data_IF_206882092992
#
_entry.id   IF_206882092992
#
_cell.length_a   1.000
_cell.length_b   1.000
_cell.length_c   1.000
_cell.angle_alpha   90.00
_cell.angle_beta   90.00
_cell.angle_gamma   90.00
#
_symmetry.space_group_name_H-M   'P 1'
#
loop_
_entity.id
_entity.type
_entity.pdbx_description
1 polymer ?
#
# COMPACT_ATOMS: atom_id res chain seq x y z
N UNK A 1 11.25 -1.39 41.00
CA UNK A 1 10.03 -0.40 40.26
C UNK A 1 9.97 -0.92 39.08
N UNK A 2 8.41 -1.07 38.72
CA UNK A 2 8.25 -1.44 37.65
C UNK A 2 6.55 -0.86 37.11
N UNK A 3 6.66 0.14 36.98
CA UNK A 3 5.46 0.71 36.63
C UNK A 3 5.43 0.32 35.18
N UNK A 4 3.89 -0.68 35.10
CA UNK A 4 3.37 -1.30 34.29
C UNK A 4 2.63 -0.03 33.65
N UNK A 5 2.77 0.62 32.78
CA UNK A 5 2.09 1.97 32.21
C UNK A 5 1.34 0.79 31.22
N UNK A 6 -0.11 0.79 31.53
CA UNK A 6 -1.49 0.27 31.04
C UNK A 6 -1.62 1.18 30.22
N UNK A 7 -0.63 1.24 28.90
CA UNK A 7 -0.75 2.14 27.38
C UNK A 7 -2.16 1.53 26.81
N UNK A 8 -3.28 1.64 27.08
CA UNK A 8 -4.51 1.01 26.01
C UNK A 8 -4.48 2.17 24.79
N UNK A 9 -4.30 1.22 24.16
CA UNK A 9 -4.33 1.51 22.67
C UNK A 9 -5.64 1.72 22.48
N UNK A 10 -5.83 2.84 21.55
CA UNK A 10 -7.48 2.54 20.80
C UNK A 10 -7.28 1.22 19.70
N UNK A 11 -8.08 0.39 19.65
CA UNK A 11 -8.63 -0.48 18.54
C UNK A 11 -9.41 0.35 17.56
N UNK A 12 -10.32 1.24 17.33
CA UNK A 12 -11.18 1.70 17.15
C UNK A 12 -11.30 2.57 16.11
N UNK A 13 -10.17 3.39 16.09
CA UNK A 13 -9.90 4.44 15.05
C UNK A 13 -8.56 4.58 14.82
N UNK A 14 -8.01 4.74 13.87
CA UNK A 14 -6.35 4.99 13.35
C UNK A 14 -6.16 6.39 13.64
N UNK A 15 -5.63 7.35 14.08
CA UNK A 15 -5.78 9.06 14.19
C UNK A 15 -4.55 8.98 12.71
N UNK A 16 -5.39 10.49 12.16
CA UNK A 16 -5.19 11.59 10.71
C UNK A 16 -3.05 11.46 11.01
N UNK A 17 -2.65 11.89 12.62
CA UNK A 17 -1.59 11.87 12.69
C UNK A 17 -0.48 10.71 12.74
N UNK A 18 -0.69 9.58 12.61
CA UNK A 18 -0.03 8.29 12.17
C UNK A 18 0.40 8.54 11.03
N UNK A 19 -0.37 8.83 10.06
CA UNK A 19 -0.05 8.72 8.48
C UNK A 19 1.40 9.94 8.35
N UNK A 20 1.69 10.98 9.45
CA UNK A 20 2.50 11.73 9.23
C UNK A 20 4.33 11.29 9.47
N UNK A 21 4.35 9.49 9.52
CA UNK A 21 5.39 9.55 10.96
C UNK A 21 5.74 8.15 9.64
N UNK A 22 4.82 8.13 8.92
CA UNK A 22 5.26 7.09 7.19
C UNK A 22 5.35 7.11 6.23
N UNK A 23 6.00 7.04 5.08
CA UNK A 23 6.47 7.36 3.42
C UNK A 23 4.96 7.69 2.82
N UNK A 24 4.84 8.68 1.87
CA UNK A 24 3.60 8.85 1.58
C UNK A 24 3.37 8.77 -0.02
N UNK A 25 4.73 7.69 -0.23
CA UNK A 25 4.83 7.66 -1.50
C UNK A 25 5.17 5.52 -1.79
N UNK A 26 4.66 5.20 -0.66
CA UNK A 26 4.22 3.76 -0.82
C UNK A 26 3.17 3.10 -0.29
N UNK A 27 2.60 1.94 -1.20
CA UNK A 27 1.55 1.31 -0.57
C UNK A 27 1.97 0.94 0.99
N UNK A 28 0.71 1.40 1.97
CA UNK A 28 1.40 0.60 3.77
C UNK A 28 -0.24 0.36 4.22
N UNK A 29 -0.56 -0.38 4.93
CA UNK A 29 -1.54 -0.12 5.61
C UNK A 29 -1.10 -0.30 7.24
N UNK A 30 -1.96 -0.08 8.31
CA UNK A 30 -1.82 0.15 9.50
C UNK A 30 -3.02 -0.26 10.53
N UNK A 31 -2.47 -0.99 11.53
CA UNK A 31 -3.64 -1.37 11.97
C UNK A 31 -3.20 -1.41 13.63
N UNK A 32 -4.46 -1.15 14.83
CA UNK A 32 -4.27 -1.12 15.83
C UNK A 32 -3.63 -2.04 16.54
N UNK A 33 -2.86 -2.18 17.93
CA UNK A 33 -2.86 -3.50 18.69
C UNK A 33 -1.24 -3.75 18.75
N UNK A 34 -0.66 -3.78 19.98
CA UNK A 34 0.57 -4.25 20.51
C UNK A 34 0.40 -6.26 20.02
N UNK A 35 -0.72 -6.63 20.37
CA UNK A 35 -0.91 -8.12 20.51
C UNK A 35 -0.79 -9.10 19.29
N UNK A 36 -1.04 -7.85 17.87
CA UNK A 36 -1.13 -8.75 16.68
C UNK A 36 -0.08 -8.75 15.90
N UNK A 37 1.43 -7.94 16.38
CA UNK A 37 3.10 -7.84 15.70
C UNK A 37 3.08 -9.21 15.23
N UNK A 38 3.22 -10.03 15.63
CA UNK A 38 3.75 -11.70 15.13
C UNK A 38 2.67 -11.89 13.59
N UNK A 39 1.31 -11.99 13.59
CA UNK A 39 0.54 -11.81 12.72
C UNK A 39 0.75 -10.86 11.59
N UNK A 40 1.14 -9.78 12.13
CA UNK A 40 0.83 -8.89 10.98
C UNK A 40 2.99 -8.78 10.62
N UNK A 41 3.68 -9.38 11.41
CA UNK A 41 4.85 -9.74 10.42
C UNK A 41 4.89 -10.84 9.50
N UNK A 42 3.98 -11.91 9.72
CA UNK A 42 3.82 -13.09 8.36
C UNK A 42 3.06 -12.30 7.24
N UNK A 43 2.34 -11.75 7.72
CA UNK A 43 1.44 -10.78 5.85
C UNK A 43 2.59 -9.28 5.68
N UNK A 44 3.07 -9.05 6.51
CA UNK A 44 3.68 -8.09 5.83
C UNK A 44 5.03 -8.01 4.95
N UNK A 45 5.69 -9.83 5.03
CA UNK A 45 6.95 -10.42 4.61
C UNK A 45 6.89 -9.88 3.31
N UNK A 46 7.90 -9.24 2.84
CA UNK A 46 8.86 -9.77 3.02
C UNK A 46 9.27 -8.01 3.70
N UNK A 47 8.49 -7.27 4.13
CA UNK A 47 8.71 -5.98 4.74
C UNK A 47 8.81 -5.48 5.74
N UNK A 48 9.20 -5.12 6.92
CA UNK A 48 9.26 -5.11 8.02
C UNK A 48 7.96 -4.50 8.65
N UNK A 49 7.45 -4.78 9.62
CA UNK A 49 6.49 -4.35 10.66
C UNK A 49 7.08 -3.24 11.59
N UNK A 50 6.81 -2.15 11.39
CA UNK A 50 6.94 -0.74 12.33
C UNK A 50 5.91 -0.45 13.30
N UNK A 51 6.49 -0.06 14.53
CA UNK A 51 5.72 0.35 15.70
C UNK A 51 5.93 2.40 15.54
N UNK A 52 4.30 2.65 15.88
CA UNK A 52 4.44 4.27 15.69
C UNK A 52 3.58 4.11 17.14
N UNK A 53 3.87 5.39 17.94
CA UNK A 53 3.29 5.78 18.98
C UNK A 53 2.79 4.44 20.24
N UNK A 54 3.75 3.42 20.26
CA UNK A 54 3.36 2.44 20.78
C UNK A 54 2.22 1.10 20.75
N UNK A 55 1.20 1.93 19.44
CA UNK A 55 -0.04 1.61 19.54
C UNK A 55 -0.55 1.32 17.77
N UNK A 56 0.47 1.75 16.83
CA UNK A 56 -0.12 1.30 15.36
C UNK A 56 1.55 0.87 15.32
N UNK A 57 0.96 -0.45 15.01
CA UNK A 57 1.51 -1.40 13.74
C UNK A 57 1.68 -0.56 12.15
N UNK A 58 2.77 -0.46 11.19
CA UNK A 58 2.13 -0.54 10.24
C UNK A 58 3.12 -1.42 9.06
N UNK A 59 3.38 -1.56 8.01
CA UNK A 59 4.04 -2.25 6.86
C UNK A 59 3.80 -1.44 5.50
N UNK A 60 4.52 -1.65 4.61
CA UNK A 60 4.25 -1.62 3.35
C UNK A 60 4.09 -2.47 3.04
N UNK A 61 3.00 -2.56 2.30
CA UNK A 61 1.95 -3.74 1.44
C UNK A 61 3.35 -4.50 1.13
N UNK A 62 3.04 -5.96 0.89
CA UNK A 62 4.01 -6.90 -0.19
C UNK A 62 3.59 -6.36 -1.34
N UNK A 63 4.43 -6.53 -2.25
CA UNK A 63 4.30 -6.44 -3.73
C UNK A 63 3.21 -7.09 -4.59
N UNK A 64 3.28 -9.08 -3.95
CA UNK A 64 2.31 -10.00 -3.90
C UNK A 64 1.38 -9.51 -4.16
N UNK A 65 0.46 -8.58 -3.17
CA UNK A 65 -0.65 -7.95 -2.64
C UNK A 65 -1.08 -7.17 -3.46
N UNK A 66 0.08 -6.07 -4.13
CA UNK A 66 -0.13 -4.82 -4.67
C UNK A 66 -0.51 -4.80 -6.58
N UNK A 67 0.30 -5.87 -7.01
CA UNK A 67 0.73 -5.97 -8.34
C UNK A 67 -1.02 -6.52 -9.00
N UNK A 68 -1.17 -5.16 -9.62
CA UNK A 68 -2.70 -4.99 -10.34
C UNK A 68 -3.56 -4.85 -9.42
N UNK A 69 -3.53 -4.49 -8.23
CA UNK A 69 -4.35 -4.71 -6.94
C UNK A 69 -4.94 -3.17 -6.96
N UNK A 70 -6.48 -3.61 -7.05
CA UNK A 70 -7.46 -1.67 -6.58
C UNK A 70 -7.12 -2.00 -4.86
N UNK A 71 -6.99 -1.00 -4.09
CA UNK A 71 -7.46 -0.17 -3.02
C UNK A 71 -8.27 -1.49 -1.97
N UNK A 72 -9.38 -2.14 -2.73
CA UNK A 72 -10.60 -2.95 -2.21
C UNK A 72 -9.47 -4.27 -2.04
N UNK A 73 -9.26 -5.06 -3.52
CA UNK A 73 -8.25 -6.23 -3.34
C UNK A 73 -7.23 -6.46 -2.87
N UNK A 74 -6.00 -4.94 -2.49
CA UNK A 74 -5.33 -5.17 -1.12
C UNK A 74 -5.94 -5.34 0.44
N UNK A 75 -6.67 -4.43 0.62
CA UNK A 75 -7.63 -4.11 1.57
C UNK A 75 -8.13 -6.24 2.25
N UNK A 76 -8.46 -6.74 1.27
CA UNK A 76 -9.42 -8.20 1.26
C UNK A 76 -8.18 -9.00 1.39
N UNK A 77 -7.20 -9.12 0.90
CA UNK A 77 -6.10 -9.95 0.41
C UNK A 77 -5.59 -9.81 1.79
N UNK A 78 -5.38 -8.57 2.50
CA UNK A 78 -4.51 -8.22 3.53
C UNK A 78 -5.43 -9.06 4.45
N UNK A 79 -6.70 -8.80 5.02
CA UNK A 79 -7.79 -9.66 5.73
C UNK A 79 -7.38 -10.53 5.66
N UNK A 80 -7.01 -11.48 4.72
CA UNK A 80 -7.83 -12.70 4.66
C UNK A 80 -6.17 -13.27 5.40
N UNK A 81 -4.98 -12.79 5.03
CA UNK A 81 -3.72 -13.09 5.61
C UNK A 81 -4.12 -13.30 6.97
N UNK A 82 -3.89 -11.82 7.90
CA UNK A 82 -4.61 -11.94 8.91
C UNK A 82 -5.49 -13.42 9.51
N UNK A 83 -6.35 -13.27 9.03
CA UNK A 83 -7.44 -13.94 9.16
C UNK A 83 -7.38 -15.59 9.29
N UNK A 84 -6.31 -16.06 8.36
CA UNK A 84 -5.89 -16.95 8.14
C UNK A 84 -4.62 -17.78 9.33
N UNK A 85 -3.47 -16.80 9.65
CA UNK A 85 -2.74 -16.75 10.71
C UNK A 85 -3.08 -16.72 12.07
N UNK A 86 -4.20 -16.80 12.55
CA UNK A 86 -5.34 -16.41 13.92
C UNK A 86 -5.60 -15.67 14.26
N UNK A 87 -5.51 -14.46 13.37
CA UNK A 87 -5.93 -12.82 13.95
C UNK A 87 -7.17 -13.16 14.43
N UNK A 88 -7.53 -13.09 15.77
CA UNK A 88 -9.42 -12.31 15.94
C UNK A 88 -9.22 -11.04 15.33
N UNK A 89 -9.90 -11.09 14.09
CA UNK A 89 -10.36 -9.88 13.67
C UNK A 89 -11.30 -9.31 14.27
N UNK A 90 -11.73 -9.66 15.47
CA UNK A 90 -12.82 -9.12 16.26
C UNK A 90 -12.13 -8.13 17.33
N UNK A 91 -10.69 -8.48 17.19
CA UNK A 91 -9.91 -7.12 18.01
C UNK A 91 -9.21 -5.77 17.08
N UNK A 92 -9.21 -6.72 16.03
CA UNK A 92 -9.22 -5.16 14.69
C UNK A 92 -10.08 -4.92 14.13
N UNK A 93 -10.59 -3.71 15.24
CA UNK A 93 -11.74 -2.52 14.91
C UNK A 93 -11.81 -2.01 13.90
N UNK A 94 -10.64 -1.32 13.03
CA UNK A 94 -9.97 -0.66 12.35
C UNK A 94 -8.71 -1.37 11.75
N UNK A 95 -8.72 -0.89 10.56
CA UNK A 95 -7.91 -1.85 9.29
C UNK A 95 -7.39 0.05 8.59
N UNK A 96 -6.45 1.02 8.65
CA UNK A 96 -6.39 1.53 6.86
C UNK A 96 -5.40 1.30 6.20
N UNK A 97 -5.17 1.73 5.13
CA UNK A 97 -4.80 1.14 3.58
C UNK A 97 -4.38 2.65 2.87
N UNK A 98 -3.07 3.47 2.98
CA UNK A 98 -2.91 4.05 2.16
C UNK A 98 -1.93 3.49 1.02
N UNK A 99 -2.61 4.16 -0.24
CA UNK A 99 -2.10 3.83 -2.06
C UNK A 99 -0.91 4.43 -2.19
N UNK A 100 -0.11 4.50 -2.65
CA UNK A 100 0.94 5.05 -2.83
C UNK A 100 0.58 5.93 -3.97
N UNK A 101 0.39 7.49 -4.35
CA UNK A 101 -0.18 7.95 -5.41
C UNK A 101 1.04 7.71 -6.46
N UNK A 102 0.10 6.93 -7.30
CA UNK A 102 0.80 6.50 -8.84
C UNK A 102 0.95 7.80 -9.04
N UNK A 103 1.54 8.57 -9.54
CA UNK A 103 1.54 9.51 -10.40
C UNK A 103 1.43 8.76 -12.20
N UNK A 104 0.29 8.77 -12.49
CA UNK A 104 -0.23 8.54 -13.43
C UNK A 104 1.23 8.52 -14.58
N UNK A 105 0.85 7.13 -14.83
CA UNK A 105 2.37 6.81 -16.04
C UNK A 105 1.52 7.83 -17.39
N UNK A 106 1.29 8.90 -17.53
CA UNK A 106 0.67 9.81 -18.89
C UNK A 106 1.04 8.73 -19.98
N UNK A 107 -0.27 7.79 -20.93
CA UNK A 107 0.19 7.34 -21.94
C UNK A 107 0.08 8.87 -22.84
N UNK A 108 0.46 9.50 -22.85
CA UNK A 108 0.96 10.67 -24.04
C UNK A 108 1.61 9.78 -24.89
N UNK A 109 0.46 8.99 -25.53
CA UNK A 109 0.31 8.86 -27.03
C UNK A 109 -0.60 9.61 -27.30
N UNK A 110 0.05 11.28 -27.81
CA UNK A 110 -0.75 11.84 -28.41
C UNK A 110 -0.22 11.27 -30.51
N UNK A 111 -0.83 10.60 -30.56
CA UNK A 111 -0.60 10.00 -32.23
C UNK A 111 -2.12 11.05 -32.98
N UNK A 112 -1.04 12.76 -32.84
CA UNK A 112 -1.73 13.23 -33.83
C UNK A 112 -0.53 13.55 -34.62
N UNK A 113 -0.83 12.66 -36.19
CA UNK A 113 -0.47 13.57 -37.06
C UNK A 113 0.48 13.75 -37.75
N UNK A 114 1.81 13.21 -38.44
CA UNK A 114 2.59 13.16 -39.85
C UNK A 114 1.98 13.02 -40.27
N UNK A 115 1.71 13.34 -41.85
CA UNK A 115 1.14 13.47 -43.06
C UNK A 115 2.29 12.86 -43.84
N UNK A 116 1.88 12.52 -45.36
CA UNK A 116 2.43 11.60 -46.24
C UNK A 116 3.05 12.76 -47.05
N UNK A 117 4.55 12.72 -46.96
CA UNK A 117 5.27 13.59 -48.42
C UNK A 117 5.80 12.50 -49.84
N UNK A 118 5.22 12.68 -50.69
CA UNK A 118 5.09 11.74 -51.91
C UNK A 118 5.94 12.74 -52.45
N UNK A 119 7.22 12.72 -52.44
CA UNK A 119 8.19 13.74 -53.82
C UNK A 119 8.49 12.71 -54.85
N UNK A 120 7.42 13.15 -55.94
CA UNK A 120 8.00 12.66 -57.37
C UNK A 120 9.03 13.02 -57.73
N UNK A 121 9.89 12.72 -58.59
CA UNK A 121 10.23 12.92 -59.44
C UNK A 121 11.81 11.53 -60.24
N UNK A 122 11.50 10.78 -60.25
CA UNK A 122 12.74 10.41 -61.19
C UNK A 122 12.36 10.24 -62.71
N UNK A 123 12.43 11.33 -63.26
CA UNK A 123 13.15 11.33 -64.73
C UNK A 123 14.77 10.94 -64.55
N UNK A 124 15.00 9.87 -65.15
CA UNK A 124 16.07 9.88 -65.71
C UNK A 124 16.57 8.46 -66.28
N UNK A 125 15.48 7.73 -66.94
CA UNK A 125 16.21 6.28 -68.13
C UNK A 125 16.59 6.76 -69.15
N UNK A 126 17.87 6.48 -69.51
CA UNK A 126 17.92 6.73 -70.93
C UNK A 126 19.45 7.34 -71.61
#
# INVERSE_FOLDING_TARGET
MSTSNNHNCPTDVIPGTVHLYIPEDITYIVVPGQNISEIMVSCCQPNPVNIVDFCWNWCQVPSTMTNDADGSEIMTSFGDCLAEDGGNLTQLRAMALHTASSATLNPSVTLTGLALVAVAAFHLLV
#
